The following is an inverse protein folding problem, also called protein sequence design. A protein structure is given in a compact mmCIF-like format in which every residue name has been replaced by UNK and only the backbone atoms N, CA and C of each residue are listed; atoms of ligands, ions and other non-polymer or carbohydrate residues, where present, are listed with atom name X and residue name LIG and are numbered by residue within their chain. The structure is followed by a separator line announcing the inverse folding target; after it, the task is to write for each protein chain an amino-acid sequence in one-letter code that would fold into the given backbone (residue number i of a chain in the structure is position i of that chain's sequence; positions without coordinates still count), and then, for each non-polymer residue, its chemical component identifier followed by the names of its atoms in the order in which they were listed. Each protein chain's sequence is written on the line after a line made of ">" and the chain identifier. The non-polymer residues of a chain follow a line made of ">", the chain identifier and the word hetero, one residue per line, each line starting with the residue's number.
data_IF_224243287922
#
_entry.id   IF_224243287922
#
_cell.length_a   1.000
_cell.length_b   1.000
_cell.length_c   1.000
_cell.angle_alpha   90.00
_cell.angle_beta   90.00
_cell.angle_gamma   90.00
#
_symmetry.space_group_name_H-M   'P 1'
#
loop_
_entity.id
_entity.type
_entity.pdbx_description
1 polymer ?
#
# COMPACT_ATOMS: atom_id res chain seq x y z
N UNK A 1 -16.21 49.41 12.28
CA UNK A 1 -16.36 47.56 12.31
C UNK A 1 -17.70 47.39 11.46
N UNK A 2 -17.72 47.60 9.96
CA UNK A 2 -18.81 46.66 9.66
C UNK A 2 -19.01 45.33 9.87
N UNK A 3 -20.11 44.80 10.47
CA UNK A 3 -20.55 43.55 10.29
C UNK A 3 -21.08 42.39 8.46
N UNK A 4 -20.28 41.93 7.78
CA UNK A 4 -20.59 41.46 6.92
C UNK A 4 -21.50 40.64 7.47
N UNK A 5 -22.96 40.78 6.43
CA UNK A 5 -24.33 40.06 6.47
C UNK A 5 -23.76 39.03 5.72
N UNK A 6 -24.01 37.71 5.90
CA UNK A 6 -24.20 36.85 5.26
C UNK A 6 -25.46 36.49 3.54
N UNK A 7 -24.50 36.88 2.66
CA UNK A 7 -25.72 36.75 1.95
C UNK A 7 -26.80 36.15 1.45
N UNK A 8 -27.66 36.22 1.16
CA UNK A 8 -28.91 35.27 1.26
C UNK A 8 -29.25 34.51 0.30
N UNK A 9 -28.24 34.46 -0.34
CA UNK A 9 -27.92 33.39 -1.84
C UNK A 9 -27.19 32.47 -1.15
N UNK A 10 -26.35 32.31 -0.07
CA UNK A 10 -25.94 30.99 0.42
C UNK A 10 -26.44 30.64 2.08
N UNK A 11 -27.29 31.01 2.49
CA UNK A 11 -28.10 30.97 3.20
C UNK A 11 -29.42 29.59 2.37
N UNK A 12 -29.88 30.36 1.37
CA UNK A 12 -31.13 29.72 0.58
C UNK A 12 -30.61 28.33 -0.05
N UNK A 13 -29.30 28.28 -0.62
CA UNK A 13 -28.58 27.27 -0.84
C UNK A 13 -28.22 25.92 -0.14
N UNK A 14 -27.70 26.70 1.57
CA UNK A 14 -27.67 25.77 2.65
C UNK A 14 -29.21 25.11 3.13
N UNK A 15 -30.24 26.06 3.01
CA UNK A 15 -31.26 25.55 3.27
C UNK A 15 -32.38 24.22 2.21
N UNK A 16 -31.75 24.76 0.94
CA UNK A 16 -32.32 23.80 -0.22
C UNK A 16 -31.36 22.49 -0.26
N UNK A 17 -30.23 22.21 0.14
CA UNK A 17 -29.52 21.18 0.37
C UNK A 17 -30.11 20.19 1.54
N UNK A 18 -30.89 20.62 2.02
CA UNK A 18 -31.52 19.95 2.83
C UNK A 18 -32.65 19.21 2.66
N UNK A 19 -33.50 19.65 1.97
CA UNK A 19 -34.61 19.45 1.60
C UNK A 19 -34.18 18.17 0.54
N UNK A 20 -32.96 18.04 -0.06
CA UNK A 20 -32.89 17.15 -1.01
C UNK A 20 -32.82 15.69 -0.58
N UNK A 21 -33.39 14.41 -1.51
CA UNK A 21 -33.30 13.18 -0.85
C UNK A 21 -31.54 12.80 -0.23
N UNK A 22 -31.58 11.96 0.57
CA UNK A 22 -30.05 11.33 0.99
C UNK A 22 -29.27 11.15 -0.47
N UNK A 23 -30.02 10.01 -0.89
CA UNK A 23 -29.31 9.69 -2.47
C UNK A 23 -28.72 10.87 -3.13
N UNK A 24 -29.39 11.85 -3.28
CA UNK A 24 -29.31 12.77 -4.68
C UNK A 24 -27.74 13.83 -3.69
N UNK A 25 -28.06 14.14 -2.66
CA UNK A 25 -27.20 14.47 -2.02
C UNK A 25 -25.68 13.79 -1.97
N UNK A 26 -26.16 12.87 -1.58
CA UNK A 26 -24.85 12.32 -1.41
C UNK A 26 -23.92 12.09 -3.12
N UNK A 27 -24.83 12.37 -4.16
CA UNK A 27 -24.66 12.11 -5.74
C UNK A 27 -24.07 13.14 -6.15
N UNK A 28 -24.64 14.36 -5.36
CA UNK A 28 -24.08 16.05 -5.69
C UNK A 28 -22.66 15.92 -5.37
N UNK A 29 -22.52 15.39 -3.75
CA UNK A 29 -21.20 15.54 -3.33
C UNK A 29 -20.45 15.11 -3.58
N UNK A 30 -20.46 13.77 -4.53
CA UNK A 30 -19.85 12.99 -5.03
C UNK A 30 -18.94 14.10 -6.19
N UNK A 31 -19.97 14.34 -6.71
CA UNK A 31 -19.85 15.14 -8.28
C UNK A 31 -18.76 16.53 -8.11
N UNK A 32 -19.27 16.77 -7.01
CA UNK A 32 -18.38 18.09 -6.47
C UNK A 32 -16.89 17.63 -6.09
N UNK A 33 -17.02 17.17 -5.06
CA UNK A 33 -15.74 15.86 -4.36
C UNK A 33 -14.50 15.80 -5.79
N UNK A 34 -14.98 15.13 -6.80
CA UNK A 34 -14.40 14.43 -8.30
C UNK A 34 -14.21 16.00 -8.83
N UNK A 35 -15.01 16.88 -9.17
CA UNK A 35 -14.64 18.16 -9.72
C UNK A 35 -13.42 19.08 -9.21
N UNK A 36 -13.07 18.87 -8.03
CA UNK A 36 -12.29 19.77 -7.22
C UNK A 36 -11.00 18.67 -7.30
N UNK A 37 -11.20 17.43 -6.80
CA UNK A 37 -10.18 16.72 -7.63
C UNK A 37 -9.47 16.94 -8.53
N UNK A 38 -10.10 16.86 -9.59
CA UNK A 38 -9.98 16.46 -11.03
C UNK A 38 -8.71 17.78 -10.97
N UNK A 39 -9.56 19.50 -10.81
CA UNK A 39 -8.94 20.21 -11.10
C UNK A 39 -7.60 20.86 -10.11
N UNK A 40 -7.86 20.20 -8.75
CA UNK A 40 -6.13 19.89 -7.74
C UNK A 40 -5.26 19.19 -8.84
N UNK A 41 -5.55 18.16 -9.34
CA UNK A 41 -5.01 17.11 -10.28
C UNK A 41 -4.36 18.16 -11.31
N UNK A 42 -4.94 18.48 -12.15
CA UNK A 42 -4.49 19.40 -13.21
C UNK A 42 -3.87 20.58 -12.54
N UNK A 43 -4.22 20.94 -11.70
CA UNK A 43 -2.80 22.10 -11.13
C UNK A 43 -1.67 21.31 -10.69
N UNK A 44 -1.40 20.00 -10.21
CA UNK A 44 -0.54 19.57 -9.68
C UNK A 44 0.69 19.01 -11.26
N UNK A 45 -0.23 18.50 -11.93
CA UNK A 45 0.88 18.10 -13.26
C UNK A 45 0.65 19.54 -14.15
N UNK A 46 0.09 20.60 -13.97
CA UNK A 46 0.72 22.04 -14.56
C UNK A 46 2.01 22.11 -13.71
N UNK A 47 2.45 21.94 -12.61
CA UNK A 47 3.21 22.34 -11.89
C UNK A 47 4.62 21.72 -11.75
N UNK A 48 4.51 20.49 -11.89
CA UNK A 48 5.40 19.05 -12.12
C UNK A 48 5.80 18.50 -13.89
N UNK A 49 6.38 18.90 -14.39
CA UNK A 49 6.56 18.20 -15.21
C UNK A 49 6.84 16.31 -15.49
N UNK A 50 7.27 15.75 -14.33
CA UNK A 50 6.86 14.28 -14.14
C UNK A 50 6.28 13.89 -13.77
N UNK A 51 5.32 14.67 -13.74
CA UNK A 51 3.92 14.50 -13.05
C UNK A 51 3.14 14.08 -14.67
N UNK A 52 1.77 12.84 -14.91
CA UNK A 52 0.37 12.80 -15.64
C UNK A 52 -0.38 12.54 -15.28
N UNK A 53 -1.30 12.91 -15.59
CA UNK A 53 -3.10 12.83 -15.11
C UNK A 53 -3.06 11.40 -16.00
N UNK A 54 -3.82 10.64 -15.16
CA UNK A 54 -4.24 9.56 -15.83
C UNK A 54 -6.13 9.30 -14.99
N UNK A 55 -6.64 8.48 -15.66
CA UNK A 55 -7.77 7.65 -15.15
C UNK A 55 -8.28 6.07 -14.02
N UNK A 56 -8.16 6.23 -13.27
CA UNK A 56 -7.87 4.90 -12.52
C UNK A 56 -9.58 4.64 -11.30
N UNK A 57 -10.37 3.92 -11.88
CA UNK A 57 -11.82 3.35 -11.09
C UNK A 57 -12.38 4.68 -10.39
N UNK A 58 -12.62 5.58 -12.06
CA UNK A 58 -13.60 6.41 -12.49
C UNK A 58 -13.12 7.60 -11.49
N UNK A 59 -11.77 8.02 -11.25
CA UNK A 59 -11.09 9.18 -10.95
C UNK A 59 -10.01 9.65 -11.38
N UNK A 60 -10.02 10.98 -11.76
CA UNK A 60 -8.96 11.18 -12.04
C UNK A 60 -7.67 11.50 -11.04
N UNK A 61 -6.50 10.95 -11.40
CA UNK A 61 -5.21 10.91 -10.35
C UNK A 61 -4.35 11.79 -11.57
N UNK A 62 -3.50 12.45 -10.68
CA UNK A 62 -1.82 12.64 -11.06
C UNK A 62 -0.80 11.60 -10.67
N UNK A 63 -0.07 10.83 -11.39
CA UNK A 63 0.99 9.79 -11.39
C UNK A 63 2.23 10.46 -11.50
N UNK A 64 3.47 9.65 -11.15
CA UNK A 64 5.03 10.39 -11.28
C UNK A 64 5.76 8.71 -12.27
N UNK A 65 5.79 9.72 -13.92
CA UNK A 65 6.55 9.19 -14.78
C UNK A 65 8.00 8.76 -13.85
N UNK A 66 8.40 7.08 -14.14
CA UNK A 66 9.54 6.34 -13.89
C UNK A 66 10.44 6.15 -15.25
N UNK A 67 11.92 6.56 -15.01
CA UNK A 67 12.31 6.03 -15.84
C UNK A 67 12.52 4.04 -15.93
N UNK A 68 12.80 3.88 -14.74
CA UNK A 68 12.64 2.32 -14.49
C UNK A 68 11.58 2.24 -13.27
N UNK A 69 11.23 1.25 -13.20
CA UNK A 69 11.03 0.23 -12.18
C UNK A 69 10.77 -1.18 -11.27
N UNK A 70 10.61 -1.16 -10.08
CA UNK A 70 10.75 -2.37 -9.66
C UNK A 70 9.52 -1.98 -8.44
N UNK A 71 9.08 -3.10 -7.91
CA UNK A 71 7.62 -2.93 -7.07
C UNK A 71 8.53 -2.64 -5.98
N UNK A 72 9.93 -3.18 -5.01
CA UNK A 72 10.59 -3.00 -4.24
C UNK A 72 11.01 -1.64 -3.85
N UNK A 73 11.22 -0.59 -5.19
CA UNK A 73 11.63 0.83 -4.99
C UNK A 73 10.70 1.73 -4.45
N UNK A 74 9.30 1.26 -5.35
CA UNK A 74 7.98 1.47 -5.29
C UNK A 74 7.90 1.49 -3.79
N UNK A 75 7.76 0.43 -3.63
CA UNK A 75 7.27 -0.15 -1.39
C UNK A 75 8.05 0.93 -0.68
N UNK A 76 9.23 1.31 -0.99
CA UNK A 76 10.43 1.91 -0.19
C UNK A 76 10.26 3.31 -0.55
N UNK A 77 9.97 4.19 -1.55
CA UNK A 77 9.33 5.12 -1.54
C UNK A 77 8.60 5.41 -1.19
N UNK A 78 7.39 4.51 -0.98
CA UNK A 78 6.30 4.75 -0.19
C UNK A 78 6.07 4.71 1.26
N UNK A 79 6.99 4.20 1.73
CA UNK A 79 7.48 3.68 3.20
C UNK A 79 8.27 4.73 3.92
N UNK A 80 9.31 5.75 3.08
CA UNK A 80 9.94 7.02 3.17
C UNK A 80 8.92 8.12 3.29
N UNK A 81 8.02 8.18 2.25
CA UNK A 81 6.89 9.22 2.57
C UNK A 81 6.37 9.48 4.22
N UNK A 82 5.70 8.17 4.58
CA UNK A 82 5.62 8.19 5.68
C UNK A 82 6.59 8.58 6.93
N UNK A 83 7.62 7.92 7.18
CA UNK A 83 8.54 7.91 7.74
C UNK A 83 9.28 9.03 8.28
N UNK A 84 9.01 9.81 7.15
CA UNK A 84 9.88 11.48 6.54
C UNK A 84 8.63 11.95 7.70
N UNK A 85 7.50 11.67 7.23
CA UNK A 85 6.33 13.04 8.27
C UNK A 85 6.93 12.18 9.87
N UNK A 86 6.80 11.23 10.02
CA UNK A 86 6.75 10.79 11.48
C UNK A 86 8.09 11.36 11.75
N UNK A 87 9.57 11.30 11.32
CA UNK A 87 10.39 12.22 12.06
C UNK A 87 11.07 13.48 12.34
N UNK A 88 9.84 14.11 11.34
CA UNK A 88 9.68 15.73 10.93
C UNK A 88 8.98 16.14 12.18
N UNK A 89 7.63 15.17 12.56
CA UNK A 89 7.06 15.56 13.87
C UNK A 89 7.77 15.31 14.69
N UNK A 90 8.70 14.76 15.31
CA UNK A 90 9.44 13.84 16.21
C UNK A 90 8.14 12.71 16.55
N UNK A 91 7.28 11.90 15.70
CA UNK A 91 6.50 11.32 16.43
C UNK A 91 7.63 9.45 16.20
N UNK A 92 7.04 9.10 16.92
CA UNK A 92 7.71 7.60 17.46
C UNK A 92 6.88 6.92 16.23
N UNK A 93 7.55 6.05 15.45
CA UNK A 93 6.91 5.13 14.44
C UNK A 93 7.82 4.07 14.73
N UNK A 94 7.15 2.42 13.72
CA UNK A 94 8.02 1.08 14.35
C UNK A 94 7.67 0.57 12.67
N UNK A 95 8.28 -0.27 12.28
CA UNK A 95 8.29 -1.26 11.32
C UNK A 95 7.30 -2.48 11.65
N UNK A 96 6.11 -2.75 11.01
CA UNK A 96 5.65 -4.03 11.40
C UNK A 96 5.61 -4.87 10.68
N UNK A 97 5.65 -6.43 10.58
CA UNK A 97 5.85 -7.24 9.96
C UNK A 97 4.57 -7.41 9.11
N UNK A 98 4.10 -7.11 8.25
CA UNK A 98 2.94 -6.89 7.64
C UNK A 98 2.88 -8.27 7.07
N UNK A 99 1.54 -8.64 6.34
CA UNK A 99 1.65 -10.11 5.23
C UNK A 99 1.50 -9.59 3.74
N UNK A 100 2.17 -8.27 3.15
CA UNK A 100 2.20 -8.10 2.67
C UNK A 100 3.52 -8.26 1.69
N UNK A 101 4.04 -8.74 0.28
CA UNK A 101 5.24 -9.10 -0.05
C UNK A 101 5.93 -7.33 -1.03
N UNK A 102 4.51 -6.67 -1.02
CA UNK A 102 4.68 -5.70 -2.39
C UNK A 102 4.27 -4.20 -1.70
N UNK A 103 4.13 -4.27 -0.21
CA UNK A 103 4.70 -2.88 0.92
C UNK A 103 4.37 -3.11 2.20
N UNK A 104 5.14 -1.79 2.58
CA UNK A 104 5.65 -2.17 4.29
C UNK A 104 4.17 -1.49 4.89
N UNK A 105 4.39 -2.09 6.32
CA UNK A 105 3.65 -1.37 7.33
C UNK A 105 4.52 -0.50 8.47
N UNK A 106 3.65 0.54 8.83
CA UNK A 106 4.32 1.07 10.00
C UNK A 106 3.14 1.04 11.12
N UNK A 107 3.71 1.18 12.22
CA UNK A 107 2.36 1.20 13.34
C UNK A 107 3.42 2.37 14.03
N UNK A 108 2.08 3.26 14.33
CA UNK A 108 2.06 4.67 15.23
C UNK A 108 1.12 4.24 16.30
N UNK A 109 2.07 5.72 17.30
CA UNK A 109 0.40 5.02 18.04
C UNK A 109 -1.17 6.10 18.03
N UNK A 110 -2.11 5.63 18.47
CA UNK A 110 -3.30 5.97 18.53
C UNK A 110 -3.95 7.20 18.61
N UNK A 111 -2.80 7.75 19.88
CA UNK A 111 -2.97 9.02 20.70
C UNK A 111 -1.98 9.78 19.61
N UNK A 112 -0.98 9.23 18.87
CA UNK A 112 -0.51 10.60 18.06
C UNK A 112 -0.96 10.63 16.52
N UNK A 113 -1.84 9.92 15.93
CA UNK A 113 -2.60 9.69 14.92
C UNK A 113 -3.09 11.04 14.09
N UNK A 114 -3.72 12.06 15.00
CA UNK A 114 -3.99 12.81 14.83
C UNK A 114 -2.89 14.35 14.61
N UNK A 115 -1.68 14.13 15.12
CA UNK A 115 -0.58 14.83 15.00
C UNK A 115 0.20 14.66 13.56
N UNK A 116 0.31 12.99 13.66
CA UNK A 116 0.45 12.48 12.79
C UNK A 116 0.15 12.66 10.92
N UNK A 117 -1.18 12.94 10.91
CA UNK A 117 -1.94 13.30 10.10
C UNK A 117 -1.92 14.66 9.78
N UNK A 118 -1.79 15.07 10.81
CA UNK A 118 -1.25 16.78 10.55
C UNK A 118 0.85 16.98 10.17
N UNK A 119 1.24 16.34 10.30
CA UNK A 119 2.71 16.11 9.78
C UNK A 119 2.47 16.15 8.09
N UNK A 120 1.54 14.75 7.68
CA UNK A 120 1.31 14.22 6.58
C UNK A 120 0.76 15.50 5.77
N UNK A 121 -0.22 16.05 6.46
CA UNK A 121 -0.94 17.09 5.49
C UNK A 121 0.34 18.21 5.43
N UNK A 122 0.93 18.85 6.37
CA UNK A 122 1.97 19.68 6.49
C UNK A 122 3.02 19.51 4.92
N UNK A 123 3.39 18.48 5.08
CA UNK A 123 4.34 18.08 4.12
C UNK A 123 4.07 17.38 2.98
N UNK A 124 2.87 16.78 2.87
CA UNK A 124 2.24 16.63 1.62
C UNK A 124 1.01 17.12 0.60
N UNK A 125 0.63 17.95 1.15
CA UNK A 125 -0.55 18.35 1.16
C UNK A 125 -0.76 18.84 -0.17
N UNK A 126 0.57 19.55 -0.82
CA UNK A 126 0.68 19.79 -2.39
C UNK A 126 1.14 19.06 -3.19
N UNK A 127 1.53 17.93 -2.97
CA UNK A 127 1.89 16.54 -4.01
C UNK A 127 1.17 16.01 -4.38
N UNK A 128 1.57 14.97 -5.12
CA UNK A 128 0.41 13.88 -5.63
C UNK A 128 0.63 12.67 -4.53
N UNK A 129 0.44 12.56 -3.12
CA UNK A 129 0.70 11.77 -2.06
C UNK A 129 -1.06 11.21 -1.91
N UNK A 130 -1.69 10.45 -2.09
CA UNK A 130 -2.48 10.07 -1.60
C UNK A 130 -2.95 8.88 -0.25
N UNK A 131 -4.22 9.40 0.63
CA UNK A 131 -4.64 8.26 1.33
C UNK A 131 -5.56 7.62 0.50
N UNK A 132 -5.76 6.00 1.32
CA UNK A 132 -6.59 5.50 1.16
C UNK A 132 -7.00 4.39 2.19
N UNK A 133 -8.25 4.35 2.50
CA UNK A 133 -8.59 3.02 3.97
C UNK A 133 -8.09 1.78 3.36
N UNK A 134 -7.62 0.61 4.31
CA UNK A 134 -7.28 -0.33 3.80
C UNK A 134 -8.58 -0.90 3.39
N UNK A 135 -8.78 -2.67 2.81
CA UNK A 135 -9.86 -3.39 2.84
C UNK A 135 -11.38 -2.69 2.10
N UNK A 136 -12.08 -3.37 1.97
CA UNK A 136 -13.61 -2.93 1.18
C UNK A 136 -13.19 -2.66 -0.51
N UNK A 137 -14.61 -3.07 -1.19
CA UNK A 137 -14.74 -2.78 -2.09
C UNK A 137 -14.79 -1.33 -3.06
N UNK A 138 -15.01 -0.33 -1.77
CA UNK A 138 -14.92 1.04 -1.88
C UNK A 138 -13.71 1.51 -1.32
N UNK A 139 -12.72 1.66 -2.25
CA UNK A 139 -11.08 2.18 -1.86
C UNK A 139 -11.34 3.83 -2.51
N UNK A 140 -11.64 3.83 -0.89
CA UNK A 140 -11.80 5.90 -1.22
C UNK A 140 -10.68 6.38 -0.90
N UNK A 141 -9.87 6.38 -2.16
CA UNK A 141 -8.82 7.12 -1.97
C UNK A 141 -8.65 8.39 -1.95
N UNK A 142 -8.20 9.35 -1.62
CA UNK A 142 -7.90 10.87 -1.53
C UNK A 142 -6.37 11.35 -1.93
N UNK A 143 -6.66 12.03 -2.31
CA UNK A 143 -5.25 12.91 -2.65
C UNK A 143 -5.07 14.10 -1.68
N UNK A 144 -4.20 14.22 -1.19
CA UNK A 144 -4.17 15.24 0.11
C UNK A 144 -3.99 16.42 -0.53
N UNK A 145 -3.71 17.06 -1.53
CA UNK A 145 -3.77 17.95 -2.35
C UNK A 145 -5.84 18.35 -2.41
N UNK A 146 -6.58 17.67 -2.34
CA UNK A 146 -7.96 17.41 -2.49
C UNK A 146 -8.75 18.15 -1.60
N UNK A 147 -8.32 18.42 -0.08
CA UNK A 147 -8.50 18.88 1.07
C UNK A 147 -8.65 17.77 2.32
N UNK A 148 -9.49 18.48 3.22
CA UNK A 148 -10.06 16.96 4.05
C UNK A 148 -9.81 15.77 3.55
N UNK A 149 -9.30 14.66 4.28
CA UNK A 149 -9.50 13.47 3.75
C UNK A 149 -11.56 13.24 4.16
N UNK A 150 -11.59 12.25 3.49
CA UNK A 150 -13.43 11.35 3.89
C UNK A 150 -13.04 11.07 5.57
N UNK A 151 -14.07 11.26 5.74
CA UNK A 151 -14.41 10.64 7.27
C UNK A 151 -13.79 9.12 7.51
N UNK A 152 -14.15 8.10 6.47
CA UNK A 152 -14.12 6.48 6.36
C UNK A 152 -12.93 6.32 6.24
N UNK A 153 -11.94 7.66 5.49
CA UNK A 153 -10.49 7.18 5.47
C UNK A 153 -9.81 8.08 7.02
N UNK A 154 -9.94 8.84 7.17
CA UNK A 154 -9.86 9.61 8.67
C UNK A 154 -9.87 8.99 10.18
N UNK A 155 -11.07 7.90 9.74
CA UNK A 155 -11.35 7.28 11.35
C UNK A 155 -11.04 5.66 10.98
N UNK A 156 -10.35 5.78 10.26
CA UNK A 156 -9.42 4.25 10.10
C UNK A 156 -8.99 3.59 10.79
N UNK A 157 -8.49 2.74 11.60
CA UNK A 157 -7.63 2.60 12.45
C UNK A 157 -6.34 1.76 11.16
N UNK A 158 -6.22 1.63 10.04
CA UNK A 158 -5.42 1.65 9.37
C UNK A 158 -5.52 2.48 7.87
N UNK A 159 -4.84 3.47 7.49
CA UNK A 159 -4.55 4.35 6.36
C UNK A 159 -3.17 4.02 5.28
N UNK A 160 -4.05 3.76 4.20
CA UNK A 160 -2.59 3.53 3.24
C UNK A 160 -2.09 5.02 2.89
N UNK A 161 -0.93 4.78 2.69
CA UNK A 161 -0.04 6.55 1.82
C UNK A 161 0.40 5.95 1.06
N UNK A 162 0.08 6.43 -0.64
CA UNK A 162 1.62 6.14 -1.41
C UNK A 162 1.28 7.60 -2.35
N UNK A 163 1.98 7.40 -3.81
CA UNK A 163 2.08 7.53 -5.06
C UNK A 163 2.14 6.86 -5.80
N UNK A 164 1.47 6.89 -7.07
CA UNK A 164 0.97 6.60 -8.44
C UNK A 164 2.06 6.65 -9.10
N UNK A 165 2.86 5.30 -9.55
CA UNK A 165 3.99 5.40 -10.85
C UNK A 165 3.57 4.93 -12.02
N UNK A 166 4.02 5.66 -13.25
CA UNK A 166 3.34 5.59 -14.33
C UNK A 166 5.09 5.05 -15.01
N UNK A 167 4.60 4.05 -16.26
CA UNK A 167 5.89 3.69 -17.61
C UNK A 167 5.69 4.95 -18.10
N UNK A 168 6.77 5.34 -19.40
CA UNK A 168 7.02 6.10 -20.30
C UNK A 168 5.57 6.56 -20.94
N UNK A 169 4.59 5.50 -21.51
CA UNK A 169 3.27 6.03 -21.95
C UNK A 169 2.12 6.30 -21.49
N UNK A 170 2.35 6.43 -20.42
CA UNK A 170 1.26 6.77 -18.53
C UNK A 170 0.57 5.61 -18.65
N UNK A 171 1.31 4.54 -18.51
CA UNK A 171 0.16 3.39 -17.97
C UNK A 171 0.74 3.04 -16.32
N UNK A 172 -0.18 2.53 -15.63
CA UNK A 172 0.25 2.38 -14.15
C UNK A 172 0.60 1.24 -14.01
N UNK A 173 2.75 0.84 -13.24
CA UNK A 173 3.17 0.57 -13.20
C UNK A 173 3.02 0.01 -11.61
N UNK A 174 2.80 1.25 -11.09
CA UNK A 174 2.65 0.93 -9.25
C UNK A 174 1.54 1.89 -9.11
N UNK A 175 0.50 1.41 -8.90
CA UNK A 175 -0.89 1.97 -7.53
C UNK A 175 -0.68 1.97 -5.89
N UNK A 176 -1.56 2.49 -5.55
CA UNK A 176 -1.60 2.20 -3.76
C UNK A 176 -1.88 0.68 -3.36
N UNK A 177 -1.54 -0.44 -4.15
CA UNK A 177 -1.52 -1.14 -3.55
C UNK A 177 0.01 -1.60 -2.92
N UNK A 178 0.79 -0.53 -4.08
CA UNK A 178 2.42 -0.50 -3.33
C UNK A 178 2.20 0.76 -2.03
N UNK A 179 1.38 0.98 -1.66
CA UNK A 179 1.60 2.14 -0.46
C UNK A 179 1.66 1.69 0.52
N UNK A 180 2.62 2.43 1.35
CA UNK A 180 2.61 1.89 2.69
C UNK A 180 1.71 2.19 4.05
N UNK A 181 1.40 0.96 4.70
CA UNK A 181 -0.13 0.86 5.36
C UNK A 181 0.60 1.71 7.02
N UNK A 182 -0.21 2.50 7.35
CA UNK A 182 0.17 3.28 8.99
C UNK A 182 -0.69 2.81 9.16
N UNK A 183 -0.93 1.83 10.18
CA UNK A 183 -1.44 0.75 11.72
C UNK A 183 -1.13 2.03 12.74
N UNK A 184 -2.65 2.21 13.35
CA UNK A 184 -2.23 3.50 14.48
C UNK A 184 -2.85 2.30 15.66
N UNK A 185 -1.87 1.89 16.26
CA UNK A 185 -1.87 0.87 17.58
C UNK A 185 -2.43 1.47 18.34
N UNK A 186 -3.08 1.06 19.80
CA UNK A 186 -3.43 1.20 20.62
C UNK A 186 -2.75 1.04 22.19
N UNK A 187 -2.31 1.99 23.03
CA UNK A 187 -2.05 1.72 24.21
C UNK A 187 -3.24 0.54 24.59
N UNK A 188 -2.21 -0.61 25.93
CA UNK A 188 -2.61 -1.75 25.66
C UNK A 188 -3.77 -1.30 26.94
N UNK A 189 -3.51 -0.40 28.07
CA UNK A 189 -4.41 0.14 28.87
C UNK A 189 -5.33 0.82 28.39
N UNK A 190 -5.63 1.52 27.42
CA UNK A 190 -6.93 2.37 27.07
C UNK A 190 -7.35 0.85 25.87
N UNK A 191 -6.90 -0.31 25.63
CA UNK A 191 -7.20 -1.37 24.83
C UNK A 191 -8.37 -1.80 26.12
N UNK A 192 -7.87 -2.01 27.16
CA UNK A 192 -8.67 -3.15 28.26
C UNK A 192 -9.86 -2.35 29.02
N UNK A 193 -9.29 -0.59 28.78
CA UNK A 193 -10.28 -0.04 29.38
C UNK A 193 -11.61 0.12 28.26
N UNK A 194 -11.68 -0.56 27.53
CA UNK A 194 -12.84 -0.29 26.73
C UNK A 194 -13.92 -1.06 26.87
N UNK A 195 -15.18 -0.01 26.67
CA UNK A 195 -16.15 -1.02 27.06
C UNK A 195 -16.58 -2.21 26.29
N UNK A 196 -15.96 -2.24 24.73
CA UNK A 196 -15.95 -3.12 23.91
C UNK A 196 -15.11 -4.46 23.81
N UNK A 197 -13.85 -4.08 24.87
CA UNK A 197 -13.07 -4.94 25.53
C UNK A 197 -13.58 -6.09 24.99
N UNK A 198 -14.14 -7.14 25.59
CA UNK A 198 -14.30 -8.32 25.25
C UNK A 198 -14.61 -8.91 24.00
N UNK A 199 -15.26 -7.99 22.88
CA UNK A 199 -15.56 -8.01 21.59
C UNK A 199 -14.23 -7.51 20.41
N UNK A 200 -13.36 -7.24 21.05
CA UNK A 200 -12.48 -6.51 20.38
C UNK A 200 -10.63 -7.36 20.91
N UNK A 201 -10.95 -7.58 21.88
CA UNK A 201 -9.55 -8.72 22.47
C UNK A 201 -10.27 -10.56 21.67
N UNK A 202 -11.60 -10.93 21.56
CA UNK A 202 -11.74 -12.21 21.02
C UNK A 202 -11.03 -11.78 19.08
N UNK A 203 -10.65 -10.95 18.74
CA UNK A 203 -10.55 -10.27 17.01
C UNK A 203 -8.87 -10.77 17.08
N UNK A 204 -8.48 -10.56 18.12
CA UNK A 204 -6.93 -10.85 18.12
C UNK A 204 -6.70 -12.03 18.36
N UNK A 205 -5.69 -12.81 17.83
CA UNK A 205 -5.12 -13.82 17.38
C UNK A 205 -4.75 -14.54 18.69
N UNK A 206 -4.18 -13.77 19.55
CA UNK A 206 -3.99 -14.42 20.79
C UNK A 206 -4.84 -13.84 22.00
N UNK A 207 -6.04 -14.07 22.36
CA UNK A 207 -6.64 -13.53 23.71
C UNK A 207 -5.93 -13.00 24.64
N UNK A 208 -5.34 -12.15 25.05
CA UNK A 208 -4.97 -11.22 26.30
C UNK A 208 -5.54 -11.23 27.43
N UNK A 209 -5.23 -11.60 28.66
CA UNK A 209 -5.94 -10.96 29.66
C UNK A 209 -5.75 -9.69 30.06
N UNK A 210 -7.18 -8.48 30.34
CA UNK A 210 -6.61 -7.16 30.87
C UNK A 210 -5.58 -7.11 31.33
N UNK A 211 -5.21 -7.74 32.03
CA UNK A 211 -3.85 -7.39 33.44
C UNK A 211 -2.30 -7.54 32.85
N UNK A 212 -2.22 -8.13 31.63
CA UNK A 212 -1.14 -8.47 30.46
C UNK A 212 -1.01 -7.12 29.53
N UNK A 213 -2.28 -6.50 29.34
CA UNK A 213 -2.04 -5.16 28.43
C UNK A 213 -0.95 -4.72 28.98
N UNK A 214 -0.87 -4.27 29.93
CA UNK A 214 -0.92 -3.01 31.10
C UNK A 214 0.52 -2.35 30.52
N UNK A 215 0.53 -1.15 29.99
CA UNK A 215 1.88 -0.53 29.28
C UNK A 215 2.18 -1.54 28.18
N UNK A 216 1.42 -2.34 27.59
CA UNK A 216 1.74 -2.99 25.77
C UNK A 216 0.83 -2.08 24.90
N UNK A 217 1.28 -2.54 23.51
CA UNK A 217 0.81 -1.78 22.46
C UNK A 217 -0.27 -3.43 21.93
N UNK A 218 -1.07 -3.14 21.41
CA UNK A 218 -2.25 -3.50 20.65
C UNK A 218 -2.55 -2.97 19.24
N UNK A 219 -2.14 -4.41 18.07
CA UNK A 219 -2.37 -3.53 17.11
C UNK A 219 -3.80 -3.66 16.14
N UNK A 220 -4.63 -2.60 15.43
CA UNK A 220 -5.55 -2.45 14.78
C UNK A 220 -6.14 -3.91 13.69
N UNK A 221 -4.94 -4.78 13.59
CA UNK A 221 -5.49 -5.62 13.04
C UNK A 221 -4.18 -7.01 12.84
N UNK A 222 -4.45 -8.32 12.63
CA UNK A 222 -3.06 -9.24 12.34
C UNK A 222 -2.37 -8.96 11.75
N UNK A 223 -0.66 -9.57 12.12
CA UNK A 223 0.10 -8.94 11.58
C UNK A 223 0.69 -10.61 11.11
N UNK A 224 2.15 -10.81 10.66
CA UNK A 224 2.76 -11.97 10.60
C UNK A 224 3.38 -11.95 12.00
N UNK A 225 3.75 -11.22 13.04
CA UNK A 225 3.97 -11.98 14.37
C UNK A 225 2.92 -11.96 15.56
N UNK A 226 2.50 -10.81 16.05
CA UNK A 226 2.25 -10.22 17.41
C UNK A 226 1.46 -9.11 16.99
N UNK A 227 0.29 -9.33 17.52
CA UNK A 227 -0.98 -8.73 17.77
C UNK A 227 -1.27 -7.70 18.92
N UNK A 228 -0.30 -8.19 19.81
CA UNK A 228 0.30 -7.74 21.06
C UNK A 228 1.32 -7.73 21.34
N UNK A 229 2.01 -6.26 21.57
CA UNK A 229 3.33 -6.40 21.82
C UNK A 229 3.42 -6.27 23.75
N UNK A 230 3.59 -6.80 24.48
CA UNK A 230 3.99 -6.92 26.14
C UNK A 230 4.59 -5.31 26.46
N UNK A 231 4.57 -4.87 27.34
CA UNK A 231 5.70 -4.30 27.77
C UNK A 231 7.51 -4.52 27.57
N UNK A 232 7.06 -5.73 28.01
CA UNK A 232 8.51 -6.28 28.24
C UNK A 232 8.99 -6.42 26.83
N UNK A 233 8.10 -6.54 25.74
CA UNK A 233 8.49 -6.71 24.05
C UNK A 233 8.91 -5.43 23.58
N UNK A 234 8.00 -4.25 24.74
CA UNK A 234 8.63 -2.98 23.86
C UNK A 234 10.32 -2.71 23.73
N UNK A 235 11.58 -3.45 23.13
CA UNK A 235 12.63 -3.59 23.43
C UNK A 235 13.18 -2.96 21.94
N UNK A 236 13.65 -1.66 21.57
CA UNK A 236 13.74 -1.07 20.69
C UNK A 236 14.61 -2.14 19.89
N UNK A 237 14.85 -2.08 18.33
CA UNK A 237 15.70 -2.31 17.37
C UNK A 237 15.21 -1.71 16.29
N UNK A 238 16.09 -2.24 14.91
CA UNK A 238 15.96 -1.64 13.78
C UNK A 238 15.89 -2.77 12.48
N UNK A 239 15.33 -2.62 11.53
CA UNK A 239 15.33 -3.39 10.23
C UNK A 239 15.74 -2.47 9.40
N UNK A 240 16.63 -2.96 8.08
CA UNK A 240 17.18 -2.21 7.17
C UNK A 240 16.22 -2.64 5.75
N UNK A 241 15.91 -1.59 5.41
CA UNK A 241 14.92 -1.47 3.87
C UNK A 241 15.50 -0.47 2.89
N UNK A 242 15.90 -1.35 1.77
CA UNK A 242 16.85 -0.31 0.87
C UNK A 242 18.04 -0.15 1.68
N UNK A 243 18.50 1.68 1.37
CA UNK A 243 19.69 1.92 2.07
C UNK A 243 19.17 2.65 3.65
N UNK A 244 17.89 2.37 3.93
CA UNK A 244 17.55 2.89 4.94
C UNK A 244 17.29 2.13 6.40
N UNK A 245 17.36 2.78 7.39
CA UNK A 245 17.55 1.81 8.54
C UNK A 245 16.56 2.29 9.44
N UNK A 246 15.49 2.22 9.65
CA UNK A 246 13.95 2.33 10.42
C UNK A 246 14.07 1.25 11.70
N UNK A 247 13.10 2.68 12.78
CA UNK A 247 13.07 1.47 14.05
C UNK A 247 11.73 0.62 13.93
N UNK A 248 11.70 -0.37 14.30
CA UNK A 248 11.10 -1.65 15.01
C UNK A 248 11.46 -1.95 16.16
N UNK A 249 10.77 -3.04 16.62
CA UNK A 249 10.77 -4.02 18.14
C UNK A 249 11.69 -5.05 17.67
N UNK A 250 12.52 -5.87 18.91
CA UNK A 250 13.01 -6.86 18.77
C UNK A 250 12.14 -8.38 18.37
N UNK A 251 11.24 -7.86 18.95
CA UNK A 251 9.79 -9.09 18.76
C UNK A 251 9.87 -9.06 16.93
N UNK A 252 9.71 -8.49 16.10
CA UNK A 252 9.40 -7.82 14.69
C UNK A 252 10.76 -8.11 13.91
N UNK A 253 11.99 -8.61 14.83
CA UNK A 253 13.30 -9.02 14.19
C UNK A 253 13.43 -10.40 13.96
N UNK A 254 12.77 -11.09 14.32
CA UNK A 254 12.68 -12.53 14.19
C UNK A 254 12.89 -13.14 13.34
N UNK A 255 13.17 -13.95 12.47
CA UNK A 255 13.11 -14.80 10.99
C UNK A 255 12.04 -16.02 11.48
N UNK A 256 10.91 -15.89 10.12
CA UNK A 256 9.74 -16.56 10.31
C UNK A 256 10.02 -18.04 9.86
N UNK A 257 9.03 -18.82 10.13
CA UNK A 257 9.25 -20.02 9.48
C UNK A 257 9.26 -20.65 7.67
N UNK A 258 8.59 -19.26 7.55
CA UNK A 258 8.53 -19.35 5.43
C UNK A 258 9.14 -18.00 5.19
N UNK A 259 10.29 -17.76 5.87
CA UNK A 259 11.45 -17.24 5.69
C UNK A 259 12.76 -17.82 4.46
N UNK A 260 13.18 -18.17 3.93
CA UNK A 260 13.98 -18.83 2.70
C UNK A 260 15.33 -18.20 3.29
N UNK A 261 16.43 -18.65 3.79
CA UNK A 261 17.69 -18.28 3.73
C UNK A 261 18.74 -19.12 3.35
N UNK A 262 18.76 -20.31 2.39
CA UNK A 262 19.56 -20.50 1.58
C UNK A 262 20.06 -19.77 0.40
N UNK A 263 21.33 -20.38 -0.56
CA UNK A 263 21.39 -19.29 -1.55
C UNK A 263 20.73 -19.19 -3.10
N UNK A 264 19.37 -19.32 -3.16
CA UNK A 264 18.95 -20.04 -4.05
C UNK A 264 17.44 -19.23 -4.23
N UNK A 265 17.33 -18.21 -5.04
CA UNK A 265 16.24 -17.44 -5.19
C UNK A 265 15.21 -17.60 -6.04
N UNK A 266 15.43 -17.95 -7.59
CA UNK A 266 14.65 -18.77 -8.65
C UNK A 266 15.71 -19.78 -8.93
N UNK A 267 14.64 -20.53 -9.81
CA UNK A 267 15.01 -21.67 -10.99
C UNK A 267 14.38 -21.47 -12.19
N UNK A 268 15.06 -21.69 -12.90
CA UNK A 268 14.62 -21.66 -14.68
C UNK A 268 14.26 -23.50 -15.41
N UNK A 269 13.25 -23.66 -14.87
CA UNK A 269 13.10 -25.19 -16.26
C UNK A 269 12.61 -24.41 -17.66
N UNK A 270 13.83 -23.99 -18.27
CA UNK A 270 13.65 -23.37 -19.48
C UNK A 270 14.75 -24.07 -20.29
N UNK A 271 14.69 -24.43 -21.50
CA UNK A 271 15.18 -24.63 -22.96
C UNK A 271 15.24 -24.30 -24.32
N UNK A 272 16.64 -24.00 -24.74
CA UNK A 272 15.99 -23.40 -26.17
C UNK A 272 15.51 -24.65 -27.24
N UNK A 273 14.97 -24.32 -27.48
CA UNK A 273 14.46 -25.62 -28.49
C UNK A 273 14.51 -25.92 -29.96
N UNK A 274 15.15 -24.26 -30.25
CA UNK A 274 16.17 -24.08 -31.98
C UNK A 274 17.67 -25.16 -31.77
N UNK A 275 17.66 -25.10 -30.28
CA UNK A 275 19.23 -26.11 -30.22
C UNK A 275 19.35 -27.42 -30.62
N UNK A 276 19.85 -27.52 -31.99
CA UNK A 276 20.33 -28.22 -32.61
C UNK A 276 20.55 -29.84 -31.67
N UNK A 277 21.50 -29.87 -31.21
CA UNK A 277 21.78 -30.48 -29.76
C UNK A 277 20.76 -31.52 -29.31
N UNK A 278 20.32 -30.70 -28.52
CA UNK A 278 19.05 -30.75 -27.78
C UNK A 278 18.19 -31.46 -28.59
N UNK A 279 17.74 -31.08 -29.48
CA UNK A 279 16.92 -31.65 -30.28
C UNK A 279 17.51 -32.80 -31.27
N UNK A 280 18.37 -33.24 -31.28
CA UNK A 280 18.89 -34.13 -31.23
C UNK A 280 18.52 -35.29 -30.23
N UNK A 281 19.56 -34.94 -29.22
CA UNK A 281 19.05 -35.44 -27.95
C UNK A 281 17.15 -36.08 -27.59
N UNK A 282 16.78 -34.98 -27.68
CA UNK A 282 15.05 -35.61 -27.86
C UNK A 282 15.05 -36.50 -28.76
N UNK A 283 15.30 -36.31 -29.79
CA UNK A 283 14.86 -37.26 -30.83
C UNK A 283 15.15 -38.99 -30.69
N UNK A 284 17.01 -38.44 -30.03
CA UNK A 284 16.99 -40.37 -29.55
C UNK A 284 16.01 -41.23 -28.66
N UNK A 285 15.74 -39.93 -28.00
CA UNK A 285 14.59 -40.97 -26.24
C UNK A 285 13.12 -41.08 -26.88
N UNK A 286 12.55 -40.10 -27.90
CA UNK A 286 10.99 -40.20 -28.51
C UNK A 286 11.43 -41.69 -29.46
N UNK A 287 10.94 -42.27 -28.73
CA UNK A 287 10.37 -44.73 -29.17
C UNK A 287 9.42 -44.05 -30.12
N UNK A 288 9.33 -45.18 -31.08
CA UNK A 288 8.27 -45.54 -31.77
C UNK A 288 6.92 -45.19 -31.86
N UNK A 289 6.17 -45.28 -30.10
CA UNK A 289 4.82 -44.61 -30.23
C UNK A 289 5.01 -43.23 -29.93
N UNK A 290 5.95 -42.07 -30.02
CA UNK A 290 5.96 -40.92 -29.99
C UNK A 290 5.51 -40.36 -31.49
N UNK A 291 5.25 -40.59 -32.13
CA UNK A 291 4.58 -41.00 -33.81
C UNK A 291 2.98 -40.69 -33.83
N UNK A 292 2.54 -41.48 -33.19
CA UNK A 292 1.18 -41.05 -32.70
C UNK A 292 0.46 -40.00 -32.28
N UNK A 293 1.31 -39.45 -31.56
CA UNK A 293 1.27 -38.50 -30.70
C UNK A 293 1.59 -37.22 -31.06
N UNK A 294 1.21 -36.35 -32.23
CA UNK A 294 1.59 -35.34 -32.83
C UNK A 294 1.58 -33.96 -31.79
N UNK A 295 0.83 -34.32 -31.14
CA UNK A 295 0.19 -33.24 -29.92
C UNK A 295 1.03 -32.75 -28.60
N UNK A 296 2.11 -34.13 -28.64
CA UNK A 296 3.43 -33.73 -27.31
C UNK A 296 4.17 -33.84 -28.13
N UNK A 297 4.85 -34.15 -29.61
CA UNK A 297 5.76 -33.94 -30.53
C UNK A 297 5.97 -32.51 -31.18
N UNK A 298 4.75 -32.02 -31.26
CA UNK A 298 4.79 -30.87 -32.48
C UNK A 298 5.94 -30.02 -31.98
N UNK A 299 6.42 -29.38 -32.79
CA UNK A 299 7.54 -28.34 -32.81
C UNK A 299 7.00 -27.07 -32.34
N UNK A 300 5.30 -27.04 -32.17
CA UNK A 300 4.79 -25.92 -31.26
C UNK A 300 5.00 -26.05 -29.83
N UNK A 301 5.22 -26.55 -29.61
CA UNK A 301 5.75 -26.72 -28.12
C UNK A 301 7.40 -26.49 -27.58
N UNK A 302 8.00 -26.40 -28.70
CA UNK A 302 9.81 -26.08 -28.66
C UNK A 302 9.75 -24.38 -28.99
N UNK A 303 9.01 -23.82 -29.57
CA UNK A 303 8.82 -22.81 -30.12
C UNK A 303 9.23 -21.59 -29.02
N UNK A 304 10.26 -21.05 -29.00
CA UNK A 304 10.80 -20.02 -28.60
C UNK A 304 9.64 -18.78 -28.40
N UNK A 305 8.57 -17.89 -27.81
CA UNK A 305 7.91 -16.65 -27.52
C UNK A 305 8.75 -15.45 -27.21
N UNK A 306 10.00 -15.42 -26.66
CA UNK A 306 10.66 -14.66 -25.71
C UNK A 306 10.36 -14.87 -24.35
N UNK A 307 9.70 -16.31 -23.97
CA UNK A 307 9.51 -16.22 -22.66
C UNK A 307 9.92 -16.20 -21.52
N UNK A 308 11.22 -16.77 -21.93
CA UNK A 308 12.34 -16.65 -20.80
C UNK A 308 12.74 -14.75 -20.77
N UNK A 309 12.75 -14.30 -21.50
CA UNK A 309 13.22 -12.80 -21.84
C UNK A 309 11.75 -12.07 -20.70
N UNK A 310 10.67 -12.11 -21.22
CA UNK A 310 10.14 -11.57 -20.57
C UNK A 310 9.44 -12.00 -18.95
N UNK A 311 9.69 -13.24 -18.62
CA UNK A 311 10.21 -13.81 -17.04
C UNK A 311 10.61 -13.31 -16.22
N UNK A 312 12.15 -13.25 -17.01
CA UNK A 312 13.10 -12.49 -16.60
C UNK A 312 12.61 -11.05 -16.12
N UNK A 313 12.28 -10.22 -17.11
CA UNK A 313 11.64 -8.84 -17.28
C UNK A 313 10.50 -8.98 -15.46
N UNK A 314 9.60 -10.08 -15.72
CA UNK A 314 8.96 -9.76 -14.38
C UNK A 314 9.44 -10.22 -13.28
N UNK A 315 10.44 -11.12 -13.51
CA UNK A 315 11.51 -11.51 -11.71
C UNK A 315 11.97 -10.22 -11.31
N UNK A 316 13.03 -9.01 -12.51
CA UNK A 316 13.35 -7.88 -12.24
C UNK A 316 12.29 -7.02 -11.65
N UNK A 317 11.13 -6.93 -12.01
CA UNK A 317 10.22 -6.03 -11.50
C UNK A 317 9.67 -5.99 -10.45
N UNK A 318 9.06 -7.59 -10.44
CA UNK A 318 8.18 -7.77 -9.21
C UNK A 318 8.52 -9.27 -7.91
N UNK A 319 9.86 -9.72 -8.32
CA UNK A 319 10.26 -10.12 -7.24
C UNK A 319 11.76 -9.48 -6.40
N UNK A 320 10.94 -8.52 -5.38
CA UNK A 320 11.98 -8.13 -4.68
C UNK A 320 12.77 -8.76 -3.70
N UNK A 321 12.71 -10.19 -3.66
CA UNK A 321 13.12 -10.92 -2.66
C UNK A 321 14.49 -11.66 -3.46
N UNK A 322 14.28 -11.28 -4.92
CA UNK A 322 15.72 -11.91 -5.49
C UNK A 322 17.23 -11.60 -5.21
N UNK A 323 17.99 -11.88 -4.42
CA UNK A 323 19.40 -11.20 -4.46
C UNK A 323 20.36 -11.46 -5.41
#
# INVERSE_FOLDING_TARGET
>A
MPGQQPSLGAAARHLAGRLLPAGLRARLQDRRRRRIGARRVAELVAADPGLRAFVHDGFALAGRLADSFTAAEAAEANLRIVAEAAEAAGIPYFVVPGKSHVRYAVGVRHADKKAFLEAMRARYGGTEVYAAKTGGANRAAALYAEGALPKAVKFAQVIRFGRCTLGPHGQLLAGLDYGCDVEFWRDGDQFAADPAFEAKNARLKVQVPAAMLAGGLVAPRPNRVADVLPAEELVPASVEVGDHKHPTYRAFTHRLVDEVDFPVDAVYMWVDGDDPEWAAARAAHLGGDAAGHTHLTGASRYLSRDELKYSLRSLHTFAPFIR
#
